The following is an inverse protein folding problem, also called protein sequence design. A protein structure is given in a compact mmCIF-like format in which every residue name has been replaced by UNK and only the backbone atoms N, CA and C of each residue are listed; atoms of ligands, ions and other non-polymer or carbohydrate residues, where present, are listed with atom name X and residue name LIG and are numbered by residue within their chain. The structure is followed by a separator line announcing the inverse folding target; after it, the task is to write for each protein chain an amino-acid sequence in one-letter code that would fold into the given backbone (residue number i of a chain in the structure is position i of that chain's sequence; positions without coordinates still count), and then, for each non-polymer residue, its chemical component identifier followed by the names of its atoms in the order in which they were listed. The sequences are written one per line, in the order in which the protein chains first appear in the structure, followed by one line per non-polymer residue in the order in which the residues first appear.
data_IF_483663494406
#
_entry.id   IF_483663494406
#
_cell.length_a   1.000
_cell.length_b   1.000
_cell.length_c   1.000
_cell.angle_alpha   90.00
_cell.angle_beta   90.00
_cell.angle_gamma   90.00
#
_symmetry.space_group_name_H-M   'P 1'
#
loop_
_entity.id
_entity.type
_entity.pdbx_description
1 polymer ?
#
# COMPACT_ATOMS: atom_id res chain seq x y z
N UNK A 1 -6.36 0.52 6.16
CA UNK A 1 -6.47 -0.85 4.85
C UNK A 1 -7.49 -0.45 4.02
N UNK A 2 -7.26 -0.81 2.72
CA UNK A 2 -8.28 -0.69 1.56
C UNK A 2 -8.22 -1.94 0.83
N UNK A 3 -9.12 -2.05 0.06
CA UNK A 3 -9.22 -2.42 -1.08
C UNK A 3 -9.06 -1.87 -2.35
N UNK A 4 -7.89 -2.71 -3.15
CA UNK A 4 -7.38 -1.98 -4.34
C UNK A 4 -6.86 -2.97 -5.66
N UNK A 5 -7.26 -2.33 -6.89
CA UNK A 5 -6.28 -3.95 -7.60
C UNK A 5 -5.10 -3.01 -7.63
N UNK A 6 -4.39 -3.67 -6.80
CA UNK A 6 -3.34 -3.20 -6.67
C UNK A 6 -2.26 -4.06 -7.61
N UNK A 7 -1.45 -3.15 -8.41
CA UNK A 7 -0.34 -3.61 -9.69
C UNK A 7 0.44 -4.45 -8.88
N UNK A 8 1.08 -5.28 -9.86
CA UNK A 8 2.45 -6.19 -9.35
C UNK A 8 3.28 -5.86 -10.59
N UNK A 9 4.48 -6.21 -10.32
CA UNK A 9 5.51 -5.99 -11.04
C UNK A 9 5.93 -6.31 -12.27
N UNK A 10 5.53 -7.61 -12.69
CA UNK A 10 5.30 -7.96 -14.16
C UNK A 10 3.98 -6.98 -15.03
N UNK A 11 3.48 -5.85 -14.54
CA UNK A 11 2.78 -5.16 -14.98
C UNK A 11 2.13 -3.74 -14.22
N UNK A 12 3.26 -3.11 -13.91
CA UNK A 12 3.05 -2.27 -12.69
C UNK A 12 2.36 -0.96 -12.55
N UNK A 13 2.11 -0.74 -13.98
CA UNK A 13 1.33 0.07 -14.45
C UNK A 13 -0.36 0.11 -14.52
N UNK A 14 -0.34 -1.71 -14.80
CA UNK A 14 -1.95 -2.15 -14.80
C UNK A 14 -2.65 -2.46 -13.30
N UNK A 15 -3.40 -2.22 -13.21
CA UNK A 15 -4.74 -3.00 -11.94
C UNK A 15 -4.27 -4.34 -12.37
N UNK A 16 -4.60 -4.71 -10.97
CA UNK A 16 -4.57 -6.29 -11.10
C UNK A 16 -6.12 -6.49 -11.37
N UNK A 17 -6.21 -7.88 -11.67
CA UNK A 17 -7.50 -8.42 -12.01
C UNK A 17 -8.25 -9.03 -10.72
N UNK A 18 -7.58 -9.10 -10.00
CA UNK A 18 -8.30 -9.32 -8.25
C UNK A 18 -7.60 -8.24 -7.33
N UNK A 19 -8.61 -8.13 -6.54
CA UNK A 19 -8.58 -7.24 -5.20
C UNK A 19 -7.94 -7.55 -4.10
N UNK A 20 -6.92 -6.71 -3.66
CA UNK A 20 -5.74 -6.53 -2.44
C UNK A 20 -5.93 -5.75 -1.57
N UNK A 21 -5.32 -6.12 -0.29
CA UNK A 21 -5.38 -5.06 0.60
C UNK A 21 -4.18 -4.06 0.67
N UNK A 22 -4.43 -3.40 0.72
CA UNK A 22 -2.95 -2.20 0.72
C UNK A 22 -3.85 -1.55 2.02
N UNK A 23 -2.06 -0.87 2.27
CA UNK A 23 -2.43 0.35 3.55
C UNK A 23 -1.98 1.62 2.87
N UNK A 24 -2.69 2.51 2.57
CA UNK A 24 -2.55 4.06 2.82
C UNK A 24 -1.31 4.37 3.15
N UNK A 25 -0.46 5.10 3.32
CA UNK A 25 0.47 5.83 4.03
C UNK A 25 0.94 7.16 3.11
N UNK A 26 0.20 7.90 1.96
CA UNK A 26 0.18 8.99 2.24
C UNK A 26 -1.13 9.27 1.29
N UNK A 27 -1.84 10.50 0.98
CA UNK A 27 -2.81 10.75 0.14
C UNK A 27 -2.47 12.40 -0.33
N UNK A 28 -2.47 12.24 -1.59
CA UNK A 28 -2.05 13.82 -2.51
C UNK A 28 -3.20 14.27 -3.11
N UNK A 29 -3.69 15.81 -3.03
CA UNK A 29 -4.17 16.09 -4.41
C UNK A 29 -3.60 16.16 -5.67
N UNK A 30 -4.68 16.44 -6.30
CA UNK A 30 -4.12 16.29 -7.77
C UNK A 30 -3.17 17.22 -8.37
N UNK A 31 -2.64 18.23 -7.75
CA UNK A 31 -1.66 19.15 -7.99
C UNK A 31 -0.43 18.71 -7.09
N UNK A 32 -0.57 17.94 -6.05
CA UNK A 32 0.57 17.42 -5.58
C UNK A 32 0.97 16.22 -6.50
N UNK A 33 0.13 15.47 -7.12
CA UNK A 33 -0.01 14.39 -7.47
C UNK A 33 1.40 14.77 -9.01
N UNK A 34 0.98 16.15 -9.51
CA UNK A 34 1.18 16.20 -10.58
C UNK A 34 2.71 16.38 -10.65
N UNK A 35 2.95 17.31 -9.31
CA UNK A 35 4.57 17.46 -8.89
C UNK A 35 5.43 15.58 -8.83
N UNK A 36 4.37 15.31 -8.18
CA UNK A 36 5.50 14.35 -7.77
C UNK A 36 5.81 13.05 -9.04
N UNK A 37 4.72 13.26 -9.85
CA UNK A 37 4.88 12.42 -10.86
C UNK A 37 6.17 12.83 -11.97
N UNK A 38 6.00 14.42 -11.79
CA UNK A 38 6.69 15.27 -12.80
C UNK A 38 6.29 14.96 -14.16
N UNK A 39 4.73 15.65 -14.41
CA UNK A 39 3.91 15.52 -15.57
C UNK A 39 2.54 15.53 -15.07
N UNK A 40 1.97 16.69 -16.16
CA UNK A 40 0.72 16.63 -15.75
C UNK A 40 0.20 15.07 -15.51
N UNK A 41 -1.41 14.95 -14.38
CA UNK A 41 -2.12 14.09 -15.14
C UNK A 41 -3.42 14.36 -14.56
N UNK A 42 -4.03 13.44 -15.02
CA UNK A 42 -5.85 13.49 -15.00
C UNK A 42 -6.32 14.45 -13.40
N UNK A 43 -7.61 14.74 -13.16
CA UNK A 43 -7.48 15.62 -12.08
C UNK A 43 -8.14 14.66 -10.74
N UNK A 44 -7.55 13.46 -10.63
CA UNK A 44 -7.44 12.38 -9.58
C UNK A 44 -6.49 12.58 -8.78
N UNK A 45 -6.51 12.51 -7.69
CA UNK A 45 -5.81 12.88 -6.71
C UNK A 45 -4.59 11.37 -6.81
N UNK A 46 -3.39 10.79 -5.83
CA UNK A 46 -3.19 9.95 -5.85
C UNK A 46 -3.38 9.06 -4.47
N UNK A 47 -2.94 8.34 -4.26
CA UNK A 47 -2.53 7.32 -3.00
C UNK A 47 -1.37 6.41 -3.13
N UNK A 48 -0.54 6.84 -1.87
CA UNK A 48 0.74 5.54 -2.08
C UNK A 48 0.03 4.70 -0.70
N UNK A 49 0.30 3.47 -1.25
CA UNK A 49 -0.14 2.03 -0.81
C UNK A 49 0.81 1.43 -0.48
N UNK A 50 1.14 0.35 0.69
CA UNK A 50 2.00 -0.09 0.73
C UNK A 50 1.73 -2.02 0.58
N UNK A 51 1.96 -2.95 0.16
CA UNK A 51 1.91 -4.24 -0.35
C UNK A 51 1.23 -4.94 1.56
N UNK A 52 -0.15 -5.47 1.03
CA UNK A 52 -0.58 -6.81 2.13
C UNK A 52 -0.70 -8.19 1.50
N UNK A 53 -0.33 -9.02 2.55
CA UNK A 53 -1.14 -10.31 2.31
C UNK A 53 -1.04 -11.14 3.21
N UNK A 54 -2.20 -12.31 3.26
CA UNK A 54 -2.35 -13.30 3.98
C UNK A 54 -1.25 -14.68 4.41
N UNK A 55 -0.25 -14.65 3.21
CA UNK A 55 0.49 -15.68 3.42
C UNK A 55 1.44 -15.30 4.18
N UNK A 56 1.52 -15.22 5.15
CA UNK A 56 2.31 -15.07 6.45
C UNK A 56 3.97 -15.97 6.86
N UNK A 57 3.71 -17.28 6.21
CA UNK A 57 4.92 -18.00 5.89
C UNK A 57 6.17 -17.55 4.80
N UNK A 58 5.74 -16.80 3.92
CA UNK A 58 6.75 -15.89 2.87
C UNK A 58 7.82 -15.88 3.83
N UNK A 59 8.08 -15.19 4.84
CA UNK A 59 9.52 -14.83 4.96
C UNK A 59 9.98 -15.47 6.13
N UNK A 60 9.03 -16.68 6.46
CA UNK A 60 9.72 -17.31 7.74
C UNK A 60 9.41 -16.53 8.83
N UNK A 61 10.26 -16.96 10.04
CA UNK A 61 10.62 -16.06 11.40
C UNK A 61 11.49 -15.12 11.25
N UNK A 62 12.15 -15.04 10.21
CA UNK A 62 13.24 -13.78 10.37
C UNK A 62 12.53 -12.37 8.98
N UNK A 63 12.27 -11.92 9.35
CA UNK A 63 11.81 -10.87 8.83
C UNK A 63 12.78 -9.91 8.15
N UNK A 64 12.93 -9.78 6.75
CA UNK A 64 13.81 -8.75 6.31
C UNK A 64 13.14 -7.48 6.54
N UNK A 65 14.33 -6.39 7.12
CA UNK A 65 13.60 -4.47 6.50
C UNK A 65 12.55 -4.59 5.41
N UNK A 66 11.83 -3.57 6.03
CA UNK A 66 10.95 -3.24 5.60
C UNK A 66 9.55 -4.05 5.84
N UNK A 67 9.40 -5.25 6.29
CA UNK A 67 8.24 -6.66 6.47
C UNK A 67 8.29 -6.25 8.11
N UNK A 68 6.87 -6.33 8.41
CA UNK A 68 6.38 -6.11 9.29
C UNK A 68 4.89 -7.28 9.17
N UNK A 69 5.33 -8.03 10.12
CA UNK A 69 4.38 -9.29 10.62
C UNK A 69 3.35 -8.65 11.62
N UNK A 70 2.11 -9.04 11.07
CA UNK A 70 0.83 -8.74 12.40
C UNK A 70 0.28 -10.36 12.19
N UNK A 71 0.50 -10.54 13.35
CA UNK A 71 -0.10 -11.81 14.76
C UNK A 71 -1.53 -11.75 14.07
N UNK A 72 -2.48 -12.71 14.56
CA UNK A 72 -4.00 -13.14 14.52
C UNK A 72 -4.53 -11.94 15.62
N UNK A 73 -4.06 -11.90 16.82
CA UNK A 73 -4.55 -11.22 17.59
C UNK A 73 -4.39 -9.63 17.83
N UNK A 74 -3.42 -9.19 17.00
CA UNK A 74 -3.06 -7.94 16.45
C UNK A 74 -4.29 -7.34 15.34
N UNK A 75 -4.27 -8.36 14.28
CA UNK A 75 -5.14 -8.28 13.21
C UNK A 75 -6.44 -7.97 13.41
N UNK A 76 -6.89 -8.65 15.31
CA UNK A 76 -8.32 -8.76 15.09
C UNK A 76 -8.31 -7.52 16.07
N UNK A 77 -7.40 -6.81 16.67
CA UNK A 77 -7.53 -5.40 17.40
C UNK A 77 -7.73 -4.45 16.31
N UNK A 78 -7.82 -4.96 14.81
CA UNK A 78 -7.52 -4.15 14.01
C UNK A 78 -9.09 -4.24 13.12
N UNK A 79 -9.82 -5.03 13.60
CA UNK A 79 -11.09 -5.75 12.38
C UNK A 79 -10.66 -6.51 11.30
N UNK A 80 -9.47 -7.05 11.41
CA UNK A 80 -9.20 -8.03 10.28
C UNK A 80 -9.12 -9.74 11.17
N UNK A 81 -9.92 -10.39 10.09
CA UNK A 81 -9.82 -11.77 10.52
C UNK A 81 -8.46 -12.84 10.50
N UNK A 82 -8.06 -12.08 9.40
CA UNK A 82 -6.41 -13.17 9.40
C UNK A 82 -5.13 -12.65 9.98
N UNK A 83 -4.54 -13.02 9.97
CA UNK A 83 -2.56 -12.71 10.27
C UNK A 83 -2.27 -12.28 8.88
N UNK A 84 -1.68 -11.65 8.43
CA UNK A 84 -0.67 -10.97 7.41
C UNK A 84 0.38 -10.40 7.48
N UNK A 85 1.35 -10.19 6.09
CA UNK A 85 2.18 -9.12 6.95
C UNK A 85 1.99 -7.56 5.83
N UNK A 86 2.85 -7.00 6.01
CA UNK A 86 2.82 -5.19 5.39
C UNK A 86 4.32 -5.47 4.79
N UNK A 87 4.53 -5.39 3.40
CA UNK A 87 6.08 -5.11 2.88
C UNK A 87 5.95 -3.78 2.47
N UNK A 88 6.55 -2.82 3.40
CA UNK A 88 6.95 -1.42 2.80
C UNK A 88 7.82 -1.38 1.78
N UNK A 89 8.59 -2.10 1.22
CA UNK A 89 9.40 -2.32 0.27
C UNK A 89 8.69 -2.52 -1.17
N UNK A 90 7.39 -3.13 -1.31
CA UNK A 90 6.50 -3.29 -2.30
C UNK A 90 5.61 -2.35 -2.21
N UNK A 91 5.61 -0.83 -2.94
CA UNK A 91 4.48 0.41 -2.66
C UNK A 91 4.17 0.88 -3.82
N UNK A 92 3.07 1.34 -3.95
CA UNK A 92 2.39 1.85 -5.57
C UNK A 92 1.24 3.17 -5.20
N UNK A 93 2.15 3.97 -6.56
CA UNK A 93 1.44 5.28 -6.25
C UNK A 93 0.30 5.06 -7.17
N UNK A 94 -1.01 4.84 -6.89
CA UNK A 94 -2.11 4.68 -7.36
C UNK A 94 -2.95 5.86 -7.68
N UNK A 95 -3.53 6.35 -8.45
CA UNK A 95 -4.45 7.38 -8.68
C UNK A 95 -5.53 7.28 -7.86
N UNK A 96 -6.50 7.83 -7.40
CA UNK A 96 -7.36 8.06 -7.06
C UNK A 96 -8.75 7.51 -7.77
N UNK A 97 -9.08 6.66 -8.50
CA UNK A 97 -9.85 6.37 -9.34
C UNK A 97 -10.43 4.75 -9.29
N UNK A 98 -11.35 4.85 -9.47
CA UNK A 98 -12.56 3.65 -9.71
C UNK A 98 -11.59 1.91 -10.18
N UNK A 99 -10.66 2.60 -11.58
CA UNK A 99 -10.10 1.59 -11.95
C UNK A 99 -8.97 0.81 -10.63
N UNK A 100 -8.41 1.49 -9.45
CA UNK A 100 -7.72 0.82 -8.68
C UNK A 100 -8.21 0.85 -7.32
N UNK A 101 -9.48 1.48 -7.39
CA UNK A 101 -10.48 1.81 -5.95
C UNK A 101 -11.71 1.63 -6.32
N UNK A 102 -12.14 0.19 -6.90
CA UNK A 102 -13.58 0.15 -7.11
C UNK A 102 -14.71 0.76 -6.32
N UNK A 103 -14.90 1.07 -4.63
CA UNK A 103 -15.51 1.18 -4.21
C UNK A 103 -15.26 2.65 -3.78
N UNK A 104 -14.53 3.31 -4.41
CA UNK A 104 -13.91 5.13 -4.26
C UNK A 104 -15.30 5.67 -3.67
N UNK A 105 -16.01 5.94 -4.73
CA UNK A 105 -17.57 6.56 -4.65
C UNK A 105 -18.24 6.25 -3.02
N UNK A 106 -18.28 4.60 -2.77
CA UNK A 106 -19.28 4.37 -2.19
C UNK A 106 -18.93 4.51 -0.30
N UNK A 107 -19.41 4.96 0.11
CA UNK A 107 -18.90 5.62 1.95
C UNK A 107 -18.67 4.47 2.52
N UNK A 108 -17.58 4.33 3.44
CA UNK A 108 -17.54 2.66 4.19
C UNK A 108 -17.28 1.98 3.48
N UNK A 109 -17.21 1.58 1.79
CA UNK A 109 -16.84 0.66 0.75
C UNK A 109 -15.40 0.66 0.40
N UNK A 110 -14.95 -0.82 0.44
CA UNK A 110 -13.36 -0.76 0.14
C UNK A 110 -12.82 -0.57 1.17
N UNK A 111 -13.24 -0.11 2.46
CA UNK A 111 -12.61 -0.06 3.88
C UNK A 111 -12.70 -1.38 4.53
N UNK A 112 -11.05 -1.83 4.78
CA UNK A 112 -11.14 -3.39 5.32
C UNK A 112 -10.85 -3.15 6.58
N UNK A 113 -10.17 -2.20 7.30
CA UNK A 113 -9.65 -1.85 8.92
C UNK A 113 -8.83 -0.82 8.78
N UNK A 114 -9.41 -0.23 9.91
CA UNK A 114 -8.82 0.74 10.40
C UNK A 114 -7.38 0.31 11.38
N UNK A 115 -6.23 0.78 10.51
CA UNK A 115 -5.21 0.15 11.35
C UNK A 115 -4.66 1.45 12.61
N UNK A 116 -4.62 0.52 13.32
CA UNK A 116 -3.90 1.30 15.08
C UNK A 116 -3.13 2.23 14.88
N UNK A 117 -3.04 3.51 15.47
CA UNK A 117 -2.09 4.20 15.49
C UNK A 117 -0.45 4.00 15.70
N UNK A 118 -0.63 3.10 16.76
CA UNK A 118 0.83 2.12 16.86
C UNK A 118 1.30 1.61 15.82
N UNK A 119 0.51 0.73 15.15
CA UNK A 119 0.95 -0.04 14.13
C UNK A 119 1.12 0.52 12.77
N UNK A 120 0.20 1.66 12.48
CA UNK A 120 0.76 3.50 11.29
C UNK A 120 1.96 3.72 11.42
N UNK A 121 2.33 3.55 12.76
CA UNK A 121 3.80 4.47 13.16
C UNK A 121 4.58 3.49 12.79
N UNK A 122 4.47 2.13 13.07
CA UNK A 122 5.79 1.09 12.49
C UNK A 122 5.94 0.98 11.26
N UNK A 123 5.09 1.08 10.63
CA UNK A 123 4.30 1.36 9.14
C UNK A 123 5.56 2.32 8.57
N UNK A 124 5.47 3.72 9.00
CA UNK A 124 5.80 4.76 8.63
C UNK A 124 7.30 4.44 8.92
N UNK A 125 7.60 4.03 10.43
CA UNK A 125 9.44 3.87 10.77
C UNK A 125 9.81 2.67 9.40
N UNK A 126 9.53 1.48 9.08
CA UNK A 126 9.61 0.72 7.99
C UNK A 126 9.74 1.54 7.03
N UNK A 127 9.42 2.30 6.76
CA UNK A 127 9.01 2.42 5.08
C UNK A 127 10.13 3.71 4.89
N UNK A 128 10.45 4.01 6.06
CA UNK A 128 11.50 5.31 6.46
C UNK A 128 13.22 4.29 6.13
N UNK A 129 13.03 3.02 7.09
CA UNK A 129 14.04 2.71 6.91
C UNK A 129 14.36 1.94 5.98
N UNK A 130 13.70 1.59 5.32
CA UNK A 130 13.89 0.52 4.03
C UNK A 130 14.65 1.72 2.86
N UNK A 131 14.35 3.04 2.74
CA UNK A 131 14.52 3.88 2.26
C UNK A 131 16.08 4.51 2.31
N UNK A 132 15.99 4.35 3.81
CA UNK A 132 17.52 4.90 4.07
C UNK A 132 18.70 3.81 4.05
N UNK A 133 18.13 2.33 4.46
CA UNK A 133 19.15 1.13 4.31
C UNK A 133 19.13 0.20 3.48
N UNK A 134 18.15 -0.15 2.42
CA UNK A 134 17.87 -1.36 1.72
C UNK A 134 17.09 -0.44 0.07
N UNK A 135 17.78 0.27 -0.46
CA UNK A 135 16.70 1.02 -1.60
C UNK A 135 16.48 0.44 -2.63
N UNK A 136 17.79 -0.35 -2.76
CA UNK A 136 17.77 -1.27 -3.62
C UNK A 136 16.74 -2.46 -3.90
N UNK A 137 15.87 -2.82 -2.69
CA UNK A 137 14.69 -3.43 -2.68
C UNK A 137 13.72 -3.03 -2.76
N UNK A 138 13.37 -1.85 -2.72
CA UNK A 138 11.82 -1.20 -3.09
C UNK A 138 11.63 -1.66 -4.76
N UNK A 139 10.21 -2.19 -4.33
CA UNK A 139 9.58 -1.95 -6.06
C UNK A 139 8.95 -1.30 -6.06
N UNK A 140 8.73 -0.11 -6.68
CA UNK A 140 7.77 1.27 -6.86
C UNK A 140 6.89 0.84 -8.14
N UNK A 141 5.42 0.61 -7.74
CA UNK A 141 4.71 -0.03 -8.84
C UNK A 141 3.43 1.64 -8.99
N UNK A 142 2.53 1.49 -10.00
CA UNK A 142 1.34 2.19 -10.05
C UNK A 142 2.09 3.45 -11.28
N UNK A 143 0.75 3.58 -11.66
CA UNK A 143 1.05 4.56 -13.01
C UNK A 143 1.54 5.89 -12.53
N UNK A 144 1.09 6.74 -11.14
CA UNK A 144 1.69 7.41 -10.81
C UNK A 144 3.42 7.83 -10.00
N UNK A 145 4.09 6.43 -10.53
CA UNK A 145 5.39 6.13 -9.52
C UNK A 145 6.24 7.65 -9.94
N UNK A 146 6.92 8.06 -9.42
CA UNK A 146 8.11 9.45 -9.51
C UNK A 146 8.96 9.30 -10.60
N UNK A 147 9.41 9.64 -11.51
CA UNK A 147 10.68 9.22 -12.58
C UNK A 147 11.79 9.82 -12.12
#
# INVERSE_FOLDING_TARGET
MVWSYFPFAEAPDIPAAVRHAGVIVGVFTPNEAARLAGRHLPAYGAAVAVYTSSQVQKFGDQLPIGVIRVDLDRARQNNNAKAFFIDTRVRAYLPLHKAFFPDIDAPNHGVIASIDAGLFKRVVEQFARVNARAPEQIVTLGPLRPR
#
